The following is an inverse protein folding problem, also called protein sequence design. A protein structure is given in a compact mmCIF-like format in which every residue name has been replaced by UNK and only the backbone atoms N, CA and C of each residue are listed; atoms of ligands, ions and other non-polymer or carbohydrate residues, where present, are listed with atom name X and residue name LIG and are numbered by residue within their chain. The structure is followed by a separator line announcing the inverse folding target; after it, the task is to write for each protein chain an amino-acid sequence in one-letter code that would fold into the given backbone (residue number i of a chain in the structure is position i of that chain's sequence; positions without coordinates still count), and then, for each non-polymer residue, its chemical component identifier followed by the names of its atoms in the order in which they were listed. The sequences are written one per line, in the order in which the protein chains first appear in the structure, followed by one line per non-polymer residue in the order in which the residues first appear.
data_IF_066047086200
#
_entry.id   IF_066047086200
#
_cell.length_a   1.000
_cell.length_b   1.000
_cell.length_c   1.000
_cell.angle_alpha   90.00
_cell.angle_beta   90.00
_cell.angle_gamma   90.00
#
_symmetry.space_group_name_H-M   'P 1'
#
loop_
_entity.id
_entity.type
_entity.pdbx_description
1 polymer ?
#
# COMPACT_ATOMS: atom_id res chain seq x y z
N UNK A 1 35.32 38.79 -42.41
CA UNK A 1 34.65 39.67 -41.45
C UNK A 1 34.38 39.21 -39.95
N UNK A 2 35.13 40.03 -39.28
CA UNK A 2 35.66 39.46 -37.87
C UNK A 2 34.38 39.45 -36.52
N UNK A 3 34.25 38.45 -35.95
CA UNK A 3 33.23 38.45 -35.02
C UNK A 3 33.69 39.15 -33.54
N UNK A 4 34.65 39.91 -33.44
CA UNK A 4 34.83 40.72 -32.80
C UNK A 4 34.33 41.91 -32.40
N UNK A 5 33.99 42.78 -34.11
CA UNK A 5 33.78 43.92 -34.29
C UNK A 5 32.21 43.98 -33.94
N UNK A 6 31.38 42.70 -33.77
CA UNK A 6 29.88 42.69 -33.38
C UNK A 6 29.64 42.83 -31.78
N UNK A 7 30.86 42.19 -30.70
CA UNK A 7 30.86 41.86 -29.72
C UNK A 7 30.91 43.37 -28.48
N UNK A 8 32.01 43.91 -29.41
CA UNK A 8 32.56 45.11 -29.01
C UNK A 8 31.40 46.12 -28.88
N UNK A 9 30.59 45.75 -30.08
CA UNK A 9 29.38 47.31 -30.50
C UNK A 9 28.28 46.94 -29.42
N UNK A 10 28.06 45.40 -28.88
CA UNK A 10 27.24 44.98 -27.94
C UNK A 10 27.52 45.29 -26.65
N UNK A 11 28.85 45.61 -26.50
CA UNK A 11 29.59 46.02 -24.95
C UNK A 11 29.59 47.59 -24.21
N UNK A 12 29.71 47.49 -25.79
CA UNK A 12 29.64 49.81 -25.75
C UNK A 12 27.95 50.00 -25.54
N UNK A 13 26.79 49.23 -25.80
CA UNK A 13 25.74 49.85 -25.46
C UNK A 13 25.25 49.40 -23.62
N UNK A 14 26.06 48.56 -22.94
CA UNK A 14 25.74 48.35 -21.63
C UNK A 14 25.92 49.36 -20.86
N UNK A 15 25.28 50.43 -20.12
CA UNK A 15 25.30 51.53 -19.39
C UNK A 15 26.79 51.44 -18.04
N UNK A 16 27.87 51.92 -18.03
CA UNK A 16 28.58 51.90 -17.10
C UNK A 16 28.54 52.07 -15.81
N UNK A 17 27.64 51.58 -14.97
CA UNK A 17 27.27 51.34 -13.41
C UNK A 17 27.68 51.59 -12.86
N UNK A 18 27.82 53.00 -12.07
CA UNK A 18 28.98 53.43 -10.81
C UNK A 18 28.41 53.48 -9.40
N UNK A 19 28.83 52.63 -8.72
CA UNK A 19 28.35 52.35 -7.04
C UNK A 19 27.76 53.61 -6.83
N UNK A 20 28.85 54.51 -7.16
CA UNK A 20 28.75 55.75 -6.16
C UNK A 20 27.66 57.28 -6.80
N UNK A 21 27.33 57.07 -8.25
CA UNK A 21 26.45 57.69 -8.68
C UNK A 21 25.03 57.33 -8.79
N UNK A 22 24.87 55.97 -9.02
CA UNK A 22 23.95 55.21 -8.84
C UNK A 22 23.24 54.27 -7.92
N UNK A 23 23.91 54.97 -6.72
CA UNK A 23 23.09 54.69 -5.24
C UNK A 23 21.87 54.76 -4.79
N UNK A 24 21.47 55.95 -5.69
CA UNK A 24 19.43 55.97 -5.32
C UNK A 24 18.85 54.66 -6.13
N UNK A 25 19.50 54.23 -7.02
CA UNK A 25 18.39 53.27 -8.21
C UNK A 25 19.29 51.83 -7.09
N UNK A 26 19.79 51.57 -6.94
CA UNK A 26 20.14 50.44 -6.09
C UNK A 26 19.72 50.20 -4.60
N UNK A 27 18.95 51.50 -4.20
CA UNK A 27 18.98 51.37 -2.84
C UNK A 27 16.81 51.33 -3.44
N UNK A 28 16.48 51.92 -4.46
CA UNK A 28 15.22 51.50 -4.89
C UNK A 28 14.86 50.18 -5.33
N UNK A 29 15.98 49.73 -6.01
CA UNK A 29 15.90 48.02 -6.41
C UNK A 29 15.68 47.30 -5.35
N UNK A 30 16.84 47.66 -3.88
CA UNK A 30 16.63 46.86 -2.72
C UNK A 30 15.45 47.42 -1.79
N UNK A 31 14.63 48.50 -1.87
CA UNK A 31 13.35 48.57 -1.55
C UNK A 31 12.57 47.68 -1.98
N UNK A 32 12.19 47.55 -3.16
CA UNK A 32 11.57 46.78 -4.37
C UNK A 32 11.61 45.32 -4.00
N UNK A 33 12.66 44.63 -3.79
CA UNK A 33 12.91 43.07 -3.32
C UNK A 33 12.65 42.98 -1.75
N UNK A 34 13.01 44.07 -0.93
CA UNK A 34 12.04 44.06 0.39
C UNK A 34 10.64 43.98 0.26
N UNK A 35 9.52 45.13 -0.65
CA UNK A 35 8.45 44.86 -0.41
C UNK A 35 8.01 43.71 -1.50
N UNK A 36 8.68 43.04 -2.22
CA UNK A 36 8.26 41.84 -2.67
C UNK A 36 7.98 40.86 -1.61
N UNK A 37 9.48 40.51 -1.20
CA UNK A 37 9.48 39.21 -0.47
C UNK A 37 8.64 39.93 0.81
N UNK A 38 8.12 40.97 1.23
CA UNK A 38 7.22 41.15 2.29
C UNK A 38 5.95 40.60 2.08
N UNK A 39 5.85 41.15 0.67
CA UNK A 39 3.66 40.60 -0.12
C UNK A 39 3.92 39.16 0.10
N UNK A 40 5.14 38.43 -0.59
CA UNK A 40 4.98 37.09 -0.77
C UNK A 40 4.68 36.32 1.29
N UNK A 41 5.59 36.61 2.10
CA UNK A 41 5.59 36.25 3.08
C UNK A 41 4.17 37.11 3.60
N UNK A 42 3.21 37.76 4.09
CA UNK A 42 2.10 37.95 4.14
C UNK A 42 0.64 37.55 3.15
N UNK A 43 1.39 36.83 1.96
CA UNK A 43 0.28 36.60 1.01
C UNK A 43 0.39 35.25 1.65
N UNK A 44 1.85 34.15 1.84
CA UNK A 44 1.38 32.99 2.55
C UNK A 44 0.95 32.93 3.56
N UNK A 45 1.33 34.07 4.61
CA UNK A 45 1.09 33.54 6.00
C UNK A 45 -0.74 33.88 6.51
N UNK A 46 -1.29 34.51 5.39
CA UNK A 46 -2.53 34.64 5.36
C UNK A 46 -3.50 33.57 4.47
N UNK A 47 -2.57 33.12 3.41
CA UNK A 47 -3.67 32.08 2.81
C UNK A 47 -3.60 30.78 3.70
N UNK A 48 -2.03 30.71 4.45
CA UNK A 48 -1.55 29.57 5.12
C UNK A 48 -2.87 29.70 6.83
N UNK A 49 -3.70 30.66 7.40
CA UNK A 49 -4.28 31.31 8.46
C UNK A 49 -5.56 30.72 7.64
N UNK A 50 -5.91 31.25 6.59
CA UNK A 50 -7.43 30.83 6.21
C UNK A 50 -7.54 29.89 5.65
N UNK A 51 -6.21 28.57 5.71
CA UNK A 51 -6.69 27.05 5.15
C UNK A 51 -6.80 26.44 6.49
N UNK A 52 -6.01 26.72 7.74
CA UNK A 52 -6.74 26.65 8.83
C UNK A 52 -7.83 26.42 9.38
N UNK A 53 -7.91 27.89 9.34
CA UNK A 53 -9.62 27.56 9.60
C UNK A 53 -10.23 26.93 9.10
N UNK A 54 -10.49 27.29 7.87
CA UNK A 54 -11.31 26.15 7.31
C UNK A 54 -11.38 24.77 7.19
N UNK A 55 -10.23 24.24 7.34
CA UNK A 55 -10.07 22.97 7.78
C UNK A 55 -10.46 22.56 9.24
N UNK A 56 -10.59 23.75 10.47
CA UNK A 56 -11.07 23.61 11.66
C UNK A 56 -12.62 23.60 11.40
N UNK A 57 -13.18 24.39 10.45
CA UNK A 57 -14.57 24.80 10.32
C UNK A 57 -14.91 23.55 9.77
N UNK A 58 -14.38 22.72 8.63
CA UNK A 58 -14.45 21.45 7.84
C UNK A 58 -15.15 20.26 9.00
N UNK A 59 -13.69 20.08 9.62
CA UNK A 59 -13.52 19.37 10.74
C UNK A 59 -14.64 19.43 11.94
N UNK A 60 -14.44 20.21 12.26
CA UNK A 60 -16.67 20.76 12.76
C UNK A 60 -17.26 20.34 12.48
N UNK A 61 -17.64 20.62 11.07
CA UNK A 61 -18.98 19.77 10.42
C UNK A 61 -19.37 18.71 10.44
N UNK A 62 -18.12 18.29 10.16
CA UNK A 62 -17.77 16.61 9.61
C UNK A 62 -17.52 15.95 10.95
N UNK A 63 -17.58 16.18 12.33
CA UNK A 63 -17.62 15.57 13.25
C UNK A 63 -19.15 15.94 13.98
N UNK A 64 -19.55 17.02 13.67
CA UNK A 64 -21.19 16.77 13.95
C UNK A 64 -22.17 16.51 12.88
N UNK A 65 -21.89 15.33 12.05
CA UNK A 65 -22.28 14.45 11.45
C UNK A 65 -22.32 13.58 11.81
N UNK A 66 -21.22 12.97 13.12
CA UNK A 66 -21.29 11.86 14.24
C UNK A 66 -20.34 10.90 13.75
N UNK A 67 -19.57 11.26 12.29
CA UNK A 67 -18.37 10.42 11.71
C UNK A 67 -17.25 11.16 12.10
N UNK A 68 -16.53 10.92 12.90
CA UNK A 68 -14.90 11.13 12.97
C UNK A 68 -14.02 10.35 12.49
N UNK A 69 -12.62 10.47 12.05
CA UNK A 69 -11.56 10.01 11.43
C UNK A 69 -11.28 9.12 12.41
N UNK A 70 -11.25 9.09 13.96
CA UNK A 70 -10.37 8.68 14.55
C UNK A 70 -11.18 6.92 14.55
N UNK A 71 -12.75 7.59 14.64
CA UNK A 71 -13.92 6.18 14.84
C UNK A 71 -14.02 5.59 13.47
N UNK A 72 -13.33 6.18 12.37
CA UNK A 72 -13.32 5.43 11.30
C UNK A 72 -12.29 4.32 10.97
N UNK A 73 -11.02 5.21 12.01
CA UNK A 73 -9.56 4.50 11.40
C UNK A 73 -9.68 3.42 12.90
N UNK A 74 -10.47 3.76 13.23
CA UNK A 74 -10.55 2.09 14.67
C UNK A 74 -11.79 1.95 13.86
N UNK A 75 -12.82 2.04 13.22
CA UNK A 75 -13.39 0.50 12.36
C UNK A 75 -12.67 -0.43 11.57
N UNK A 76 -11.69 0.55 10.59
CA UNK A 76 -11.20 0.06 9.35
C UNK A 76 -9.76 -1.13 9.88
N UNK A 77 -9.02 0.04 10.72
CA UNK A 77 -7.90 -0.64 11.17
C UNK A 77 -7.55 -0.92 12.43
N UNK A 78 -8.51 -1.69 13.42
CA UNK A 78 -8.39 -1.63 15.13
C UNK A 78 -7.17 -1.62 15.50
N UNK A 79 -6.77 -0.98 16.57
CA UNK A 79 -5.23 -1.24 17.43
C UNK A 79 -4.75 -2.67 17.39
N UNK A 80 -6.22 -3.42 18.28
CA UNK A 80 -5.83 -4.58 18.78
C UNK A 80 -5.63 -5.69 17.48
N UNK A 81 -6.07 -5.29 16.34
CA UNK A 81 -5.61 -6.10 15.06
C UNK A 81 -6.89 -7.32 14.71
N UNK A 82 -6.71 -7.96 13.76
CA UNK A 82 -7.65 -9.00 13.08
C UNK A 82 -7.04 -10.26 13.21
N UNK A 83 -7.86 -10.87 13.89
CA UNK A 83 -7.10 -13.11 14.18
C UNK A 83 -8.24 -13.67 13.16
N UNK A 84 -7.27 -14.22 12.87
CA UNK A 84 -7.62 -15.38 12.38
C UNK A 84 -7.35 -16.85 12.47
N UNK A 85 -8.29 -17.43 13.21
CA UNK A 85 -7.87 -18.54 13.76
C UNK A 85 -7.49 -19.98 13.21
N UNK A 86 -6.36 -19.49 11.84
CA UNK A 86 -6.03 -20.59 11.11
C UNK A 86 -5.01 -21.48 11.75
N UNK A 87 -5.12 -22.38 11.40
CA UNK A 87 -3.93 -23.49 12.31
C UNK A 87 -2.41 -23.27 11.43
N UNK A 88 -1.71 -22.21 12.17
CA UNK A 88 -0.78 -22.05 11.46
C UNK A 88 0.57 -23.32 11.01
N UNK A 89 0.55 -23.90 12.82
CA UNK A 89 1.28 -24.89 12.74
C UNK A 89 3.11 -24.97 12.26
N UNK A 90 3.06 -25.66 11.15
CA UNK A 90 4.46 -25.61 10.52
C UNK A 90 4.64 -24.93 9.45
N UNK A 91 3.78 -24.28 8.91
CA UNK A 91 3.73 -23.83 7.62
C UNK A 91 4.64 -22.73 7.58
N UNK A 92 5.60 -22.21 8.67
CA UNK A 92 6.64 -21.22 8.82
C UNK A 92 7.98 -22.09 8.51
N UNK A 93 7.76 -23.45 9.19
CA UNK A 93 8.98 -24.11 9.13
C UNK A 93 8.96 -25.17 7.51
N UNK A 94 8.37 -25.26 7.33
CA UNK A 94 8.00 -25.60 5.74
C UNK A 94 8.52 -24.12 4.56
N UNK A 95 8.57 -22.90 5.04
CA UNK A 95 8.59 -22.04 4.47
C UNK A 95 9.98 -21.95 4.24
N UNK A 96 10.76 -22.01 5.53
CA UNK A 96 12.59 -22.07 5.58
C UNK A 96 12.84 -23.30 5.21
N UNK A 97 11.99 -24.75 4.87
CA UNK A 97 12.56 -25.76 4.13
C UNK A 97 12.94 -25.53 2.79
N UNK A 98 11.71 -25.46 2.88
CA UNK A 98 11.50 -25.07 0.81
C UNK A 98 12.58 -23.87 0.42
N UNK A 99 13.18 -23.23 0.92
CA UNK A 99 13.86 -22.13 0.58
C UNK A 99 13.34 -20.29 0.40
N UNK A 100 11.94 -20.75 0.44
CA UNK A 100 11.51 -19.42 0.26
C UNK A 100 11.71 -18.56 1.53
N UNK A 101 12.25 -19.01 2.84
CA UNK A 101 12.60 -18.09 3.76
C UNK A 101 13.95 -18.46 3.88
N UNK A 102 14.55 -17.48 4.08
CA UNK A 102 15.97 -17.52 4.20
C UNK A 102 16.21 -17.33 5.63
N UNK A 103 16.03 -18.10 6.87
CA UNK A 103 16.00 -17.10 8.51
C UNK A 103 17.22 -16.50 9.26
N UNK A 104 18.13 -15.78 8.31
CA UNK A 104 19.80 -15.30 8.32
C UNK A 104 18.57 -13.72 7.77
N UNK A 105 18.13 -13.77 6.88
CA UNK A 105 17.81 -13.02 6.21
C UNK A 105 16.95 -12.03 6.88
N UNK A 106 15.80 -13.05 6.68
CA UNK A 106 14.40 -12.60 7.82
C UNK A 106 15.04 -12.21 8.97
N UNK A 107 15.72 -12.92 10.14
CA UNK A 107 16.11 -12.23 11.56
C UNK A 107 16.94 -10.60 11.24
N UNK A 108 17.35 -10.50 10.13
CA UNK A 108 18.30 -9.19 9.50
C UNK A 108 17.23 -8.45 9.11
N UNK A 109 16.06 -7.84 8.54
CA UNK A 109 15.02 -7.41 7.90
C UNK A 109 13.70 -7.34 8.89
N UNK A 110 14.31 -8.25 10.24
CA UNK A 110 13.09 -8.12 11.07
C UNK A 110 13.25 -7.91 12.98
N UNK A 111 14.43 -6.93 12.65
CA UNK A 111 15.76 -6.48 13.85
C UNK A 111 15.16 -5.75 14.80
N UNK A 112 13.82 -5.33 14.84
CA UNK A 112 13.09 -4.42 15.89
C UNK A 112 12.51 -5.47 16.90
N UNK A 113 12.51 -5.05 18.26
CA UNK A 113 11.62 -5.49 19.27
C UNK A 113 10.40 -6.31 19.37
N UNK A 114 9.46 -5.44 18.54
CA UNK A 114 8.07 -5.92 17.84
C UNK A 114 8.24 -6.94 17.00
N UNK A 115 9.13 -7.57 16.60
CA UNK A 115 9.29 -8.65 15.77
C UNK A 115 9.54 -9.74 16.43
N UNK A 116 10.56 -10.00 17.41
CA UNK A 116 11.16 -10.66 18.57
C UNK A 116 10.09 -12.13 18.37
N UNK A 117 8.81 -11.96 18.85
CA UNK A 117 7.67 -13.10 18.81
C UNK A 117 7.31 -13.04 17.72
N UNK A 118 7.45 -12.55 16.15
CA UNK A 118 6.96 -12.88 15.45
C UNK A 118 8.00 -14.33 14.75
N UNK A 119 8.86 -13.78 14.71
CA UNK A 119 9.96 -14.84 14.05
C UNK A 119 9.67 -15.97 14.71
N UNK A 120 8.78 -16.42 15.87
CA UNK A 120 8.62 -17.72 16.05
C UNK A 120 7.26 -18.26 14.82
N UNK A 121 7.30 -17.60 14.92
CA UNK A 121 6.09 -18.00 13.14
C UNK A 121 6.36 -18.58 12.22
N UNK A 122 8.07 -18.35 12.06
CA UNK A 122 9.00 -18.99 11.10
C UNK A 122 9.69 -20.27 11.74
N UNK A 123 9.89 -20.50 12.88
CA UNK A 123 10.71 -21.29 13.74
C UNK A 123 10.35 -22.20 14.18
N UNK A 124 8.77 -22.25 14.84
CA UNK A 124 8.13 -23.05 15.91
C UNK A 124 7.01 -23.82 15.31
N UNK A 125 6.33 -24.76 16.06
CA UNK A 125 5.32 -25.68 15.20
C UNK A 125 3.67 -25.28 16.14
N UNK A 126 3.29 -24.23 16.84
CA UNK A 126 2.77 -24.52 17.94
C UNK A 126 1.56 -23.59 17.60
N UNK A 127 1.25 -22.68 16.71
CA UNK A 127 0.97 -21.43 16.10
C UNK A 127 -0.72 -22.31 15.88
N UNK A 128 -1.71 -21.34 16.48
CA UNK A 128 -3.09 -22.07 15.91
C UNK A 128 -4.34 -20.74 15.16
N UNK A 129 -3.12 -19.88 15.02
CA UNK A 129 -4.00 -18.60 14.78
C UNK A 129 -3.21 -17.46 14.50
N UNK A 130 -3.14 -16.74 13.26
CA UNK A 130 -2.76 -15.54 13.13
C UNK A 130 -2.71 -14.22 13.05
N UNK A 131 -2.38 -13.08 13.44
CA UNK A 131 -2.45 -11.77 13.98
C UNK A 131 -2.25 -10.53 13.54
N UNK A 132 -2.60 -10.14 12.62
CA UNK A 132 -2.35 -8.72 11.58
C UNK A 132 -2.59 -7.41 12.56
N UNK A 133 -1.54 -6.64 12.96
CA UNK A 133 -1.66 -5.79 13.48
C UNK A 133 -1.08 -4.49 12.32
N UNK A 134 -1.57 -3.08 12.91
CA UNK A 134 -0.71 -1.87 12.62
C UNK A 134 0.64 -2.14 12.71
N UNK A 135 1.67 -2.86 13.77
CA UNK A 135 2.95 -3.07 14.02
C UNK A 135 3.34 -4.20 13.53
N UNK A 136 2.75 -5.15 12.53
CA UNK A 136 3.04 -6.47 12.59
C UNK A 136 2.83 -6.81 10.72
N UNK A 137 1.92 -5.93 10.29
CA UNK A 137 1.33 -5.93 8.96
C UNK A 137 2.74 -5.99 8.20
N UNK A 138 3.64 -5.74 7.94
CA UNK A 138 5.10 -5.57 6.91
C UNK A 138 5.80 -6.98 7.30
N UNK A 139 5.48 -7.89 8.95
CA UNK A 139 6.00 -9.07 8.47
C UNK A 139 5.04 -9.83 7.79
N UNK A 140 3.48 -9.87 8.15
CA UNK A 140 3.22 -10.38 7.35
C UNK A 140 2.47 -10.44 5.78
N UNK A 141 2.82 -9.21 5.00
CA UNK A 141 2.87 -9.53 3.62
C UNK A 141 3.96 -10.00 3.30
N UNK A 142 5.37 -10.09 3.50
CA UNK A 142 6.42 -11.11 3.31
C UNK A 142 5.85 -12.08 3.47
N UNK A 143 5.77 -13.02 4.63
CA UNK A 143 6.06 -14.44 5.16
C UNK A 143 4.50 -15.22 4.55
N UNK A 144 3.18 -14.14 3.83
CA UNK A 144 2.28 -14.83 2.93
C UNK A 144 2.96 -15.04 1.61
N UNK A 145 3.50 -13.62 1.09
CA UNK A 145 4.35 -13.64 -0.34
C UNK A 145 5.05 -14.51 -0.25
N UNK A 146 5.84 -14.95 1.09
CA UNK A 146 6.53 -16.33 0.67
C UNK A 146 6.17 -17.53 0.74
N UNK A 147 4.24 -17.40 1.32
CA UNK A 147 3.47 -18.81 1.23
C UNK A 147 3.35 -18.94 -0.14
N UNK A 148 2.56 -17.92 -0.96
CA UNK A 148 1.75 -17.98 -2.33
C UNK A 148 3.13 -18.27 -3.75
N UNK A 149 4.01 -17.58 -2.78
CA UNK A 149 5.09 -17.76 -4.23
C UNK A 149 5.55 -19.02 -4.24
N UNK A 150 5.28 -20.06 -2.98
CA UNK A 150 6.22 -21.36 -3.05
C UNK A 150 4.80 -22.46 -3.36
N UNK A 151 4.13 -21.98 -3.02
CA UNK A 151 3.20 -23.04 -3.31
C UNK A 151 3.13 -23.46 -3.81
N UNK A 152 2.12 -24.46 -4.17
CA UNK A 152 1.74 -25.33 -5.34
C UNK A 152 0.37 -24.85 -5.42
N UNK A 153 0.03 -24.65 -6.78
CA UNK A 153 -0.97 -23.56 -7.21
C UNK A 153 -1.54 -23.52 -8.58
N UNK A 154 -2.91 -24.14 -8.70
CA UNK A 154 -3.48 -23.91 -10.13
C UNK A 154 -3.22 -22.23 -10.80
N UNK A 155 -3.28 -21.03 -10.01
CA UNK A 155 -3.05 -19.45 -10.20
C UNK A 155 -1.89 -19.56 -10.52
N UNK A 156 -0.86 -20.37 -9.86
CA UNK A 156 0.77 -20.11 -10.20
C UNK A 156 0.53 -21.23 -11.57
N UNK A 157 0.67 -22.33 -11.61
CA UNK A 157 1.09 -23.04 -12.48
C UNK A 157 0.18 -22.97 -14.12
N UNK A 158 -1.21 -22.64 -13.86
CA UNK A 158 -2.37 -22.59 -14.87
C UNK A 158 -3.09 -21.18 -15.03
N UNK A 159 -2.60 -20.30 -14.25
CA UNK A 159 -3.33 -19.58 -14.30
C UNK A 159 -2.82 -18.02 -15.05
N UNK A 160 -3.75 -17.15 -15.06
CA UNK A 160 -3.03 -15.74 -16.30
C UNK A 160 -1.56 -15.42 -16.14
N UNK A 161 -0.39 -15.30 -14.71
CA UNK A 161 0.66 -14.96 -15.21
C UNK A 161 1.52 -16.42 -15.96
N UNK A 162 1.08 -17.61 -16.29
CA UNK A 162 1.64 -18.51 -16.78
C UNK A 162 1.35 -18.47 -18.22
N UNK A 163 -0.45 -18.70 -18.17
CA UNK A 163 -0.82 -18.40 -19.63
C UNK A 163 -0.74 -17.23 -20.68
N UNK A 164 -0.61 -15.88 -19.85
CA UNK A 164 -0.95 -15.01 -21.12
C UNK A 164 0.44 -14.35 -20.92
N UNK A 165 1.74 -14.82 -20.04
CA UNK A 165 2.89 -13.75 -19.77
C UNK A 165 4.26 -14.55 -19.31
N UNK A 166 4.04 -16.04 -20.37
CA UNK A 166 4.74 -16.91 -19.94
C UNK A 166 6.58 -16.62 -19.74
N UNK A 167 6.75 -15.91 -20.86
CA UNK A 167 8.44 -14.98 -20.55
C UNK A 167 8.86 -14.07 -19.49
N UNK A 168 7.66 -13.34 -18.98
CA UNK A 168 7.92 -12.30 -18.25
C UNK A 168 7.55 -12.96 -16.48
N UNK A 169 6.89 -13.97 -15.76
CA UNK A 169 6.75 -14.44 -14.85
C UNK A 169 7.98 -13.71 -14.04
N UNK A 170 9.12 -13.86 -14.65
CA UNK A 170 10.50 -13.31 -13.23
C UNK A 170 10.21 -11.75 -13.11
N UNK A 171 9.58 -11.30 -13.92
CA UNK A 171 9.65 -9.82 -14.04
C UNK A 171 8.71 -9.26 -13.25
N UNK A 172 8.14 -9.90 -12.68
CA UNK A 172 7.12 -9.22 -11.99
C UNK A 172 6.96 -8.61 -10.68
N UNK A 173 6.60 -7.81 -10.07
CA UNK A 173 7.00 -7.37 -8.58
C UNK A 173 6.77 -8.49 -7.37
N UNK A 174 6.19 -9.36 -7.47
CA UNK A 174 5.61 -10.26 -6.76
C UNK A 174 6.77 -11.77 -6.68
N UNK A 175 8.03 -11.49 -7.79
CA UNK A 175 9.18 -12.69 -8.33
C UNK A 175 10.48 -11.82 -8.60
N UNK A 176 10.47 -10.63 -9.65
CA UNK A 176 12.01 -9.65 -9.40
C UNK A 176 12.13 -8.92 -8.07
N UNK A 177 10.71 -9.35 -7.21
CA UNK A 177 11.35 -8.27 -6.26
C UNK A 177 11.38 -8.84 -4.41
N UNK A 178 11.23 -10.29 -4.39
CA UNK A 178 11.50 -11.36 -4.05
C UNK A 178 12.71 -11.48 -3.45
N UNK A 179 13.52 -11.18 -2.19
CA UNK A 179 15.08 -11.02 -2.08
C UNK A 179 15.49 -12.12 -0.88
N UNK A 180 14.31 -12.28 -0.01
CA UNK A 180 14.31 -12.70 1.49
C UNK A 180 14.68 -14.39 1.00
N UNK A 181 14.23 -14.72 0.18
CA UNK A 181 14.76 -16.67 0.12
C UNK A 181 16.11 -16.56 0.17
N UNK A 182 16.48 -18.02 0.16
CA UNK A 182 17.89 -18.89 -0.06
C UNK A 182 18.26 -19.06 -1.35
N UNK A 183 17.24 -19.10 -2.59
CA UNK A 183 17.16 -19.00 -3.92
C UNK A 183 16.16 -17.90 -4.54
N UNK A 184 16.31 -17.66 -5.90
CA UNK A 184 15.81 -16.77 -6.78
C UNK A 184 14.20 -17.36 -6.92
N UNK A 185 13.66 -16.34 -7.00
CA UNK A 185 11.93 -16.72 -7.04
C UNK A 185 11.29 -17.20 -8.28
N UNK A 186 12.00 -17.70 -9.19
CA UNK A 186 11.68 -18.53 -10.27
C UNK A 186 12.22 -19.92 -9.92
N UNK A 187 12.88 -20.18 -9.01
CA UNK A 187 13.03 -21.84 -8.54
C UNK A 187 12.53 -21.88 -7.88
N UNK A 188 11.42 -21.16 -6.40
CA UNK A 188 10.78 -21.24 -5.09
C UNK A 188 9.55 -20.90 -6.25
N UNK A 189 9.14 -20.18 -7.05
CA UNK A 189 7.79 -20.03 -8.54
C UNK A 189 6.92 -21.11 -8.33
N UNK A 190 6.46 -21.96 -7.23
CA UNK A 190 4.84 -22.87 -7.62
C UNK A 190 5.73 -24.37 -7.00
N UNK A 191 6.65 -24.62 -6.62
CA UNK A 191 7.81 -25.24 -6.66
C UNK A 191 7.45 -26.39 -5.24
N UNK A 192 6.51 -25.83 -4.37
CA UNK A 192 6.21 -26.83 -3.21
C UNK A 192 5.05 -27.29 -2.94
N UNK A 193 4.79 -28.14 -2.13
CA UNK A 193 3.20 -28.35 -1.61
C UNK A 193 3.53 -28.14 -0.08
N UNK A 194 3.07 -26.92 0.30
CA UNK A 194 3.42 -26.45 1.76
C UNK A 194 1.57 -27.03 2.28
N UNK A 195 0.53 -26.62 1.83
CA UNK A 195 -0.98 -27.11 1.75
C UNK A 195 -1.20 -28.16 0.43
N UNK A 196 -2.04 -28.94 0.42
CA UNK A 196 -2.29 -30.01 0.01
C UNK A 196 -3.77 -29.54 -0.36
N UNK A 197 -3.99 -28.97 -1.39
CA UNK A 197 -5.21 -28.39 -2.10
C UNK A 197 -5.71 -29.61 -2.77
N UNK A 198 -6.63 -29.75 -2.97
CA UNK A 198 -8.09 -30.58 -3.97
C UNK A 198 -7.81 -30.08 -5.40
N UNK A 199 -8.49 -30.45 -6.39
CA UNK A 199 -8.71 -30.00 -7.57
C UNK A 199 -9.73 -28.76 -7.60
N UNK A 200 -10.98 -29.36 -6.79
CA UNK A 200 -11.78 -28.54 -6.39
C UNK A 200 -11.66 -27.36 -5.63
N UNK A 201 -10.54 -27.47 -4.45
CA UNK A 201 -10.11 -25.93 -3.49
C UNK A 201 -9.07 -25.26 -4.68
N UNK A 202 -8.54 -26.04 -5.20
CA UNK A 202 -7.73 -24.83 -6.49
C UNK A 202 -8.72 -24.43 -6.97
N UNK A 203 -9.82 -24.70 -7.70
CA UNK A 203 -10.79 -24.15 -8.43
C UNK A 203 -11.23 -22.54 -7.45
N UNK A 204 -11.72 -23.02 -6.22
CA UNK A 204 -12.07 -22.49 -5.17
C UNK A 204 -11.25 -21.06 -4.94
N UNK A 205 -9.69 -21.81 -4.79
CA UNK A 205 -8.99 -20.61 -4.61
C UNK A 205 -8.97 -19.71 -5.78
N UNK A 206 -8.84 -19.72 -6.90
CA UNK A 206 -8.86 -19.01 -7.95
C UNK A 206 -10.33 -18.36 -8.17
N UNK A 207 -11.53 -18.87 -8.09
CA UNK A 207 -12.74 -18.20 -8.17
C UNK A 207 -12.72 -16.88 -7.19
N UNK A 208 -12.51 -17.35 -5.63
CA UNK A 208 -12.10 -16.42 -4.43
C UNK A 208 -11.21 -15.25 -4.80
N UNK A 209 -9.58 -15.71 -5.58
CA UNK A 209 -8.42 -14.53 -5.46
C UNK A 209 -9.00 -14.08 -6.99
N UNK A 210 -9.72 -13.98 -7.89
CA UNK A 210 -10.08 -13.66 -8.61
C UNK A 210 -11.14 -12.56 -8.14
N UNK A 211 -11.84 -12.44 -7.53
CA UNK A 211 -12.43 -11.69 -6.96
C UNK A 211 -12.22 -10.19 -5.89
N UNK A 212 -10.81 -10.65 -5.24
CA UNK A 212 -9.98 -9.94 -4.57
C UNK A 212 -9.00 -9.05 -5.32
N UNK A 213 -9.45 -7.49 -5.34
CA UNK A 213 -8.18 -6.36 -5.94
C UNK A 213 -7.40 -5.88 -4.91
N UNK A 214 -6.55 -4.98 -5.18
CA UNK A 214 -6.15 -4.02 -4.42
C UNK A 214 -5.72 -2.57 -4.92
N UNK A 215 -5.53 -1.58 -3.93
CA UNK A 215 -5.42 -0.22 -4.95
C UNK A 215 -4.43 0.17 -5.72
N UNK A 216 -3.61 -0.80 -5.27
CA UNK A 216 -1.79 -0.85 -6.25
C UNK A 216 -1.89 -0.80 -7.68
N UNK A 217 -2.88 -1.98 -8.33
CA UNK A 217 -3.09 -2.02 -9.75
C UNK A 217 -4.83 -2.35 -10.12
N UNK A 218 -4.65 -2.38 -11.41
CA UNK A 218 -6.13 -3.31 -11.83
C UNK A 218 -6.04 -4.76 -12.29
N UNK A 219 -5.43 -5.30 -11.35
CA UNK A 219 -5.51 -6.95 -11.34
C UNK A 219 -6.00 -7.41 -10.04
N UNK A 220 -6.38 -8.45 -10.34
CA UNK A 220 -6.67 -9.74 -9.14
C UNK A 220 -5.97 -10.33 -8.99
N UNK A 221 -6.57 -10.92 -7.39
CA UNK A 221 -5.22 -11.94 -6.69
C UNK A 221 -5.09 -13.38 -7.47
N UNK A 222 -6.08 -13.62 -8.82
CA UNK A 222 -6.02 -14.91 -9.52
C UNK A 222 -4.61 -14.30 -10.27
N UNK A 223 -4.08 -12.89 -10.46
CA UNK A 223 -3.13 -12.51 -11.13
C UNK A 223 -2.29 -12.03 -9.72
N UNK A 224 -1.17 -12.73 -9.31
CA UNK A 224 -0.34 -12.08 -8.25
C UNK A 224 0.92 -11.56 -8.58
N UNK A 225 1.05 -10.08 -9.68
CA UNK A 225 1.23 -9.82 -9.99
C UNK A 225 2.51 -8.83 -9.22
N UNK A 226 2.22 -8.71 -7.93
CA UNK A 226 3.03 -7.99 -6.80
C UNK A 226 2.94 -8.53 -5.44
N UNK A 227 3.52 -8.02 -4.59
CA UNK A 227 4.11 -8.60 -3.48
C UNK A 227 2.74 -9.13 -2.24
N UNK A 228 1.35 -7.99 -1.99
CA UNK A 228 0.40 -8.17 -1.73
C UNK A 228 -0.68 -9.35 -1.96
N UNK A 229 -0.19 -9.13 -3.73
CA UNK A 229 -1.27 -9.61 -4.14
C UNK A 229 -0.64 -11.52 -4.13
N UNK A 230 0.29 -11.90 -4.03
CA UNK A 230 0.77 -13.06 -3.98
C UNK A 230 1.07 -13.47 -2.25
N UNK A 231 0.44 -12.56 -1.71
CA UNK A 231 0.69 -12.70 -0.21
C UNK A 231 -1.10 -12.96 0.09
N UNK A 232 -2.05 -12.19 -0.53
CA UNK A 232 -3.29 -12.48 -0.97
C UNK A 232 -3.88 -14.10 -0.83
N UNK A 233 -2.79 -14.40 -2.07
CA UNK A 233 -2.86 -15.99 -2.36
C UNK A 233 -2.61 -16.56 -1.42
N UNK A 234 -1.72 -16.66 -0.88
CA UNK A 234 -0.95 -17.83 0.23
C UNK A 234 -2.03 -17.41 1.32
N UNK A 235 -2.74 -16.62 1.57
CA UNK A 235 -3.51 -16.70 2.92
C UNK A 235 -5.23 -17.28 2.04
N UNK A 236 -5.06 -17.04 1.07
CA UNK A 236 -6.65 -17.77 0.93
C UNK A 236 -6.27 -19.26 0.58
N UNK A 237 -4.86 -19.58 0.04
CA UNK A 237 -4.71 -20.85 -0.17
C UNK A 237 -4.80 -21.82 1.24
N UNK A 238 -4.13 -20.98 2.71
CA UNK A 238 -4.25 -21.37 3.47
C UNK A 238 -5.23 -21.98 4.12
N UNK A 239 -5.98 -21.02 3.92
CA UNK A 239 -7.83 -20.91 4.42
C UNK A 239 -8.18 -21.97 4.13
N UNK A 240 -8.71 -22.08 2.63
CA UNK A 240 -9.26 -22.78 1.78
C UNK A 240 -8.51 -24.45 2.11
N UNK A 241 -7.38 -24.78 2.16
CA UNK A 241 -7.05 -25.98 2.51
C UNK A 241 -7.74 -26.59 4.03
N UNK A 242 -7.62 -25.60 5.12
CA UNK A 242 -8.46 -25.44 6.19
C UNK A 242 -9.69 -25.51 6.28
N UNK A 243 -10.49 -25.61 5.26
CA UNK A 243 -12.07 -25.51 5.26
C UNK A 243 -12.78 -24.09 5.50
N UNK A 244 -12.10 -23.20 5.83
CA UNK A 244 -12.79 -22.06 5.75
C UNK A 244 -14.12 -21.75 5.01
N UNK A 245 -15.00 -20.94 5.41
CA UNK A 245 -15.92 -20.76 4.36
C UNK A 245 -15.73 -19.36 3.50
N UNK A 246 -16.11 -19.15 2.04
CA UNK A 246 -15.54 -18.01 1.64
C UNK A 246 -15.82 -16.81 2.35
N UNK A 247 -17.15 -16.23 3.09
CA UNK A 247 -17.11 -15.12 3.91
C UNK A 247 -16.08 -14.65 4.83
N UNK A 248 -15.54 -15.72 5.54
CA UNK A 248 -14.40 -15.53 6.27
C UNK A 248 -13.19 -15.38 6.20
N UNK A 249 -12.76 -16.07 4.67
CA UNK A 249 -12.02 -15.78 3.31
C UNK A 249 -12.04 -14.76 3.19
N UNK A 250 -13.37 -13.73 2.98
CA UNK A 250 -12.86 -12.60 2.14
C UNK A 250 -13.21 -11.03 3.55
N UNK A 251 -13.47 -11.67 4.29
CA UNK A 251 -13.30 -11.21 5.97
C UNK A 251 -12.18 -10.64 5.94
N UNK A 252 -10.83 -11.99 6.16
CA UNK A 252 -9.71 -11.95 6.35
C UNK A 252 -9.23 -11.61 5.26
N UNK A 253 -9.45 -11.36 4.03
CA UNK A 253 -8.46 -11.26 2.87
C UNK A 253 -8.94 -9.27 3.27
N UNK A 254 -10.25 -8.87 3.56
CA UNK A 254 -10.46 -7.44 4.13
C UNK A 254 -9.28 -6.87 5.06
N UNK A 255 -9.30 -7.69 6.11
CA UNK A 255 -8.79 -6.93 7.17
C UNK A 255 -7.32 -6.93 7.02
N UNK A 256 -6.86 -8.11 6.33
CA UNK A 256 -5.44 -8.14 6.18
C UNK A 256 -4.65 -6.39 4.37
N UNK A 257 -5.94 -6.85 3.60
CA UNK A 257 -5.39 -5.61 2.64
C UNK A 257 -5.76 -3.79 3.70
N UNK A 258 -6.51 -3.92 4.39
CA UNK A 258 -6.72 -2.66 5.25
C UNK A 258 -5.85 -2.62 5.87
N UNK A 259 -4.66 -3.49 6.67
CA UNK A 259 -3.53 -2.93 6.92
C UNK A 259 -2.68 -2.48 6.64
N UNK A 260 -2.64 -3.10 4.74
CA UNK A 260 -2.02 -2.94 4.37
C UNK A 260 -1.92 -1.97 3.50
N UNK A 261 -2.78 -1.40 3.44
CA UNK A 261 -3.63 -0.12 2.49
C UNK A 261 -4.57 0.69 3.44
N UNK A 262 -3.82 1.26 4.76
CA UNK A 262 -5.15 1.88 5.55
C UNK A 262 -5.57 3.52 4.40
N UNK A 263 -5.15 3.98 4.45
CA UNK A 263 -5.62 5.42 3.69
C UNK A 263 -6.78 4.86 2.71
N UNK A 264 -7.02 3.52 1.66
CA UNK A 264 -7.66 3.47 1.09
C UNK A 264 -8.96 2.86 1.30
N UNK A 265 -8.45 2.03 2.58
CA UNK A 265 -9.90 1.59 3.52
C UNK A 265 -10.53 2.34 4.37
N UNK A 266 -9.46 3.47 4.62
CA UNK A 266 -10.38 4.49 5.78
C UNK A 266 -11.42 5.39 4.96
N UNK A 267 -10.47 5.89 3.23
CA UNK A 267 -11.33 6.43 2.55
C UNK A 267 -12.62 5.39 1.93
N UNK A 268 -12.66 4.51 1.47
CA UNK A 268 -13.88 3.36 1.20
C UNK A 268 -14.50 3.34 2.44
N UNK A 269 -14.51 3.30 3.51
CA UNK A 269 -15.20 3.42 4.74
C UNK A 269 -16.05 4.97 5.14
N UNK A 270 -15.22 5.74 4.61
CA UNK A 270 -16.04 7.45 4.73
C UNK A 270 -17.00 7.29 3.19
N UNK A 271 -16.58 6.76 2.32
CA UNK A 271 -17.48 6.59 1.06
C UNK A 271 -18.71 5.49 1.39
N UNK A 272 -18.62 4.72 1.94
CA UNK A 272 -19.91 3.83 2.11
C UNK A 272 -20.78 4.85 3.42
N UNK A 273 -20.21 5.37 4.10
CA UNK A 273 -21.23 5.64 5.08
C UNK A 273 -21.88 7.30 4.94
N UNK A 274 -21.21 7.87 3.91
CA UNK A 274 -21.47 9.26 3.31
C UNK A 274 -21.96 8.80 2.19
N UNK A 275 -22.08 8.05 1.30
CA UNK A 275 -22.71 8.00 0.05
C UNK A 275 -23.13 6.78 -0.30
N UNK A 276 -23.40 5.73 0.87
CA UNK A 276 -24.00 4.59 0.64
C UNK A 276 -24.80 4.60 1.66
N UNK A 277 -24.87 5.00 2.71
CA UNK A 277 -25.65 4.91 3.98
C UNK A 277 -25.64 3.62 4.39
N UNK A 278 -24.09 3.29 4.49
CA UNK A 278 -23.59 2.22 5.21
C UNK A 278 -22.55 1.88 6.04
N UNK A 279 -22.28 1.58 7.33
CA UNK A 279 -21.09 1.83 8.26
C UNK A 279 -20.43 1.02 7.87
N UNK A 280 -19.19 0.53 8.19
CA UNK A 280 -17.88 -0.02 7.72
C UNK A 280 -18.29 -1.50 8.16
N UNK A 281 -18.65 -1.94 9.35
CA UNK A 281 -19.14 -3.02 9.73
C UNK A 281 -20.41 -3.87 9.12
N UNK A 282 -21.15 -3.11 8.00
CA UNK A 282 -22.12 -3.88 7.17
C UNK A 282 -21.62 -3.61 5.45
N UNK A 283 -20.74 -3.44 5.53
CA UNK A 283 -19.91 -3.26 4.25
C UNK A 283 -19.80 -4.47 3.74
N UNK A 284 -20.37 -5.53 3.06
CA UNK A 284 -20.03 -6.62 2.13
C UNK A 284 -18.37 -7.45 2.17
N UNK A 285 -17.47 -7.71 2.32
CA UNK A 285 -16.53 -7.74 2.15
C UNK A 285 -15.97 -8.11 0.93
N UNK A 286 -16.65 -8.68 0.20
CA UNK A 286 -16.62 -9.61 -1.95
C UNK A 286 -16.55 -8.11 -2.13
N UNK A 287 -17.76 -7.41 -1.67
CA UNK A 287 -18.12 -5.78 -2.75
C UNK A 287 -16.89 -4.85 -2.54
N UNK A 288 -16.23 -4.72 -1.55
CA UNK A 288 -15.85 -3.79 -1.37
C UNK A 288 -14.36 -4.02 -1.87
N UNK A 289 -14.04 -5.40 -1.63
CA UNK A 289 -12.57 -5.86 -2.53
C UNK A 289 -12.46 -6.03 -3.84
N UNK A 290 -14.04 -5.82 -4.26
CA UNK A 290 -14.19 -6.03 -6.08
C UNK A 290 -13.22 -4.94 -6.41
N UNK A 291 -13.47 -5.24 -7.88
CA UNK A 291 -12.82 -4.39 -9.11
C UNK A 291 -12.99 -2.98 -8.93
N UNK A 292 -14.88 -2.75 -8.59
CA UNK A 292 -15.09 -1.15 -8.12
C UNK A 292 -14.95 -0.54 -7.47
N UNK A 293 -13.86 -0.71 -6.55
CA UNK A 293 -13.66 -0.14 -4.90
C UNK A 293 -12.76 -0.42 -4.64
N UNK A 294 -11.98 -1.57 -4.78
CA UNK A 294 -10.57 -1.66 -4.34
C UNK A 294 -9.66 -2.12 -5.45
N UNK A 295 -9.67 -1.93 -6.83
CA UNK A 295 -8.92 -1.87 -7.77
C UNK A 295 -8.49 -0.33 -7.95
N UNK A 296 -6.98 0.01 -8.39
CA UNK A 296 -6.55 1.21 -8.32
C UNK A 296 -7.39 2.03 -9.35
N UNK A 297 -8.35 1.32 -10.33
CA UNK A 297 -8.76 2.65 -11.14
C UNK A 297 -10.69 2.89 -10.32
N UNK A 298 -11.15 1.83 -10.10
CA UNK A 298 -12.01 2.15 -8.90
C UNK A 298 -12.03 3.16 -7.47
N UNK A 299 -10.84 2.18 -6.69
CA UNK A 299 -10.73 3.52 -6.12
C UNK A 299 -10.39 4.76 -6.42
N UNK A 300 -9.65 5.15 -7.30
CA UNK A 300 -9.00 6.44 -7.79
C UNK A 300 -10.84 7.24 -8.31
N UNK A 301 -11.52 6.37 -9.05
CA UNK A 301 -13.11 7.20 -9.16
C UNK A 301 -13.46 7.40 -7.42
N UNK A 302 -13.43 6.70 -6.56
CA UNK A 302 -14.08 7.04 -5.11
C UNK A 302 -13.69 7.93 -4.52
N UNK A 303 -11.90 7.91 -4.70
CA UNK A 303 -11.18 9.51 -4.08
C UNK A 303 -11.35 10.66 -5.08
N UNK A 304 -11.64 10.39 -6.33
CA UNK A 304 -12.10 12.16 -6.70
C UNK A 304 -13.64 12.50 -6.05
N UNK A 305 -14.70 11.28 -5.87
CA UNK A 305 -16.02 11.56 -5.70
C UNK A 305 -16.04 12.34 -4.16
N UNK A 306 -15.36 11.89 -3.46
CA UNK A 306 -15.08 11.87 -1.29
C UNK A 306 -14.19 12.93 -1.81
N UNK A 307 -13.09 13.33 -2.08
CA UNK A 307 -12.11 14.27 -1.78
C UNK A 307 -11.07 14.47 -1.09
N UNK A 308 -10.98 14.97 -0.06
CA UNK A 308 -10.61 15.27 0.75
C UNK A 308 -11.04 14.93 2.46
N UNK A 309 -10.75 14.04 3.39
CA UNK A 309 -11.24 13.71 4.43
C UNK A 309 -10.84 14.95 5.39
N UNK A 310 -11.98 15.85 5.30
CA UNK A 310 -11.21 16.69 6.91
C UNK A 310 -10.62 15.87 8.01
N UNK A 311 -9.64 16.13 8.66
CA UNK A 311 -8.89 15.87 9.62
C UNK A 311 -8.25 14.85 9.34
N UNK A 312 -7.90 14.25 8.31
CA UNK A 312 -7.46 13.05 7.89
C UNK A 312 -6.39 13.33 7.28
N UNK A 313 -4.76 13.20 8.32
CA UNK A 313 -4.16 12.83 7.77
C UNK A 313 -3.45 11.66 6.84
N UNK A 314 -2.60 11.91 5.60
CA UNK A 314 -2.22 10.70 4.80
C UNK A 314 -1.82 9.72 5.68
N UNK A 315 -2.30 8.60 5.94
CA UNK A 315 -1.95 7.25 6.71
C UNK A 315 -1.12 6.48 6.03
N UNK A 316 -0.06 6.08 6.33
CA UNK A 316 0.93 5.45 5.46
C UNK A 316 0.42 4.35 4.63
N UNK A 317 1.11 4.25 3.63
CA UNK A 317 0.50 2.54 3.24
C UNK A 317 1.16 2.49 1.84
N UNK A 318 2.06 1.06 1.42
CA UNK A 318 3.04 1.26 0.25
C UNK A 318 3.07 0.14 -0.18
N UNK A 319 2.82 0.10 -1.73
CA UNK A 319 3.16 -0.88 -2.49
C UNK A 319 4.68 -1.36 -2.63
N UNK A 320 5.56 -0.59 -1.93
CA UNK A 320 6.94 -1.22 -1.84
C UNK A 320 7.06 -2.00 -0.65
N UNK A 321 8.17 -3.09 -0.39
CA UNK A 321 8.19 -3.89 0.21
C UNK A 321 9.67 -3.24 0.92
#
# INVERSE_FOLDING_TARGET
MSASTTIQKIISKVPHISWKKDKPFFIRIFIGALLFIATVIVTTAVTYYFTIRANEEAIKAFNKGGITVEQLTQEVIPDTGYTVDLAWNDVGKKLVASGAIDLQKYQTNYTQEQYKDLLTYVTESKRKEITITPRNAYFWVNTLWALGLVQKSDVLGQGIMTKEYPDQIGNFASTAGWTLGTKDAMSLYNSTNIVDLSPEENQRVSDITGHIYRPCCGNSAAFPDCNHGMAILGLVELMVDQGFSDEAIYDAALAFNSYWFPQTYIDLAYYFETKQDTIWNKVDPKTVLGLAYSSAQGYSQIKQEIGTIPGLNSVGGSCGA
#
